data_IF_772897536994
#
_entry.id   IF_772897536994
#
_cell.length_a   1.000
_cell.length_b   1.000
_cell.length_c   1.000
_cell.angle_alpha   90.00
_cell.angle_beta   90.00
_cell.angle_gamma   90.00
#
_symmetry.space_group_name_H-M   'P 1'
#
loop_
_entity.id
_entity.type
_entity.pdbx_description
1 polymer ?
#
# COMPACT_ATOMS: atom_id res chain seq x y z
N UNK A 1 43.02 -12.87 7.16
CA UNK A 1 41.25 -12.91 6.82
C UNK A 1 40.51 -12.66 5.75
N UNK A 2 40.92 -13.89 4.91
CA UNK A 2 40.61 -13.35 3.64
C UNK A 2 38.74 -14.32 3.70
N UNK A 3 37.28 -13.37 3.10
CA UNK A 3 36.52 -14.04 3.01
C UNK A 3 35.04 -13.18 2.67
N UNK A 4 35.23 -11.87 2.18
CA UNK A 4 34.22 -11.33 2.13
C UNK A 4 33.89 -10.85 0.41
N UNK A 5 33.39 -12.10 -0.17
CA UNK A 5 32.74 -12.03 -1.71
C UNK A 5 31.63 -13.67 -1.53
N UNK A 6 30.63 -14.08 -0.65
CA UNK A 6 30.05 -14.89 -1.18
C UNK A 6 28.62 -14.48 -0.68
N UNK A 7 27.94 -13.58 -0.26
CA UNK A 7 26.86 -12.93 -0.24
C UNK A 7 25.97 -12.56 -1.20
N UNK A 8 26.56 -12.19 -2.54
CA UNK A 8 26.02 -11.67 -3.45
C UNK A 8 25.50 -13.10 -4.38
N UNK A 9 26.46 -14.24 -4.73
CA UNK A 9 25.65 -15.44 -5.41
C UNK A 9 24.93 -15.91 -5.45
N UNK A 10 23.96 -15.60 -3.91
CA UNK A 10 22.83 -16.96 -3.64
C UNK A 10 21.23 -16.44 -3.60
N UNK A 11 21.23 -15.11 -4.45
CA UNK A 11 20.11 -14.64 -4.71
C UNK A 11 19.60 -14.59 -6.01
N UNK A 12 20.01 -15.40 -6.69
CA UNK A 12 19.87 -15.99 -8.51
C UNK A 12 18.82 -16.92 -8.87
N UNK A 13 18.82 -17.91 -7.93
CA UNK A 13 17.89 -19.06 -8.29
C UNK A 13 17.30 -19.56 -7.09
N UNK A 14 16.19 -19.55 -6.37
CA UNK A 14 15.37 -20.11 -5.52
C UNK A 14 15.38 -22.08 -5.70
N UNK A 15 15.92 -22.51 -5.16
CA UNK A 15 15.92 -23.85 -5.30
C UNK A 15 14.96 -24.08 -3.78
N UNK A 16 13.93 -25.50 -4.76
CA UNK A 16 12.80 -25.93 -3.88
C UNK A 16 13.69 -26.19 -1.81
N UNK A 17 14.28 -26.59 -1.87
CA UNK A 17 15.24 -26.59 -0.56
C UNK A 17 15.52 -25.62 0.19
N UNK A 18 15.46 -24.41 -0.43
CA UNK A 18 15.38 -23.12 0.71
C UNK A 18 14.49 -22.96 1.40
N UNK A 19 13.55 -23.46 0.09
CA UNK A 19 11.56 -22.76 1.06
C UNK A 19 11.08 -24.08 2.27
N UNK A 20 12.04 -25.08 2.09
CA UNK A 20 11.93 -26.48 3.02
C UNK A 20 12.33 -26.29 4.35
N UNK A 21 13.70 -25.20 3.82
CA UNK A 21 14.37 -25.10 5.41
C UNK A 21 13.60 -23.62 6.05
N UNK A 22 12.83 -22.60 5.39
CA UNK A 22 12.31 -21.92 6.11
C UNK A 22 10.95 -22.17 6.41
N UNK A 23 10.21 -23.37 6.18
CA UNK A 23 9.03 -23.91 6.89
C UNK A 23 9.39 -24.70 7.87
N UNK A 24 10.31 -25.31 7.53
CA UNK A 24 10.49 -26.54 8.87
C UNK A 24 11.01 -25.37 10.07
N UNK A 25 12.02 -24.45 9.85
CA UNK A 25 12.74 -23.39 10.84
C UNK A 25 11.17 -22.64 11.42
N UNK A 26 10.22 -22.20 10.97
CA UNK A 26 8.86 -21.44 11.34
C UNK A 26 7.91 -22.63 11.88
N UNK A 27 8.10 -24.10 11.68
CA UNK A 27 7.31 -25.12 12.35
C UNK A 27 7.82 -25.55 13.57
N UNK A 28 9.02 -25.35 14.42
CA UNK A 28 9.99 -25.91 15.27
C UNK A 28 9.82 -24.61 16.43
N UNK A 29 9.22 -23.17 16.01
CA UNK A 29 9.22 -22.14 16.64
C UNK A 29 7.79 -21.99 17.27
N UNK A 30 6.81 -23.18 15.92
CA UNK A 30 5.50 -22.84 16.58
C UNK A 30 5.59 -23.75 18.16
N UNK A 31 5.85 -24.93 18.13
CA UNK A 31 6.25 -25.89 18.90
C UNK A 31 6.61 -25.93 20.05
N UNK A 32 7.06 -24.85 20.44
CA UNK A 32 8.17 -24.45 21.70
C UNK A 32 6.84 -23.73 22.68
N UNK A 33 6.22 -23.24 22.56
CA UNK A 33 5.14 -22.37 23.19
C UNK A 33 4.28 -23.28 23.93
N UNK A 34 3.93 -24.20 23.22
CA UNK A 34 2.69 -24.86 24.29
C UNK A 34 3.08 -26.07 25.45
N UNK A 35 4.32 -25.84 26.36
CA UNK A 35 4.51 -26.99 27.50
C UNK A 35 5.07 -26.07 28.52
N UNK A 36 4.49 -24.86 28.94
CA UNK A 36 4.49 -24.56 30.17
C UNK A 36 3.24 -24.19 30.92
N UNK A 37 2.57 -25.81 31.20
CA UNK A 37 1.65 -25.50 32.24
C UNK A 37 2.14 -25.22 33.57
N UNK A 38 1.51 -24.52 34.54
CA UNK A 38 1.45 -24.75 36.07
C UNK A 38 -0.43 -24.84 36.43
N UNK A 39 -0.82 -25.68 36.24
CA UNK A 39 -1.81 -26.16 37.45
C UNK A 39 -1.73 -25.37 38.88
N UNK A 40 -2.48 -24.79 39.25
CA UNK A 40 -2.96 -24.35 40.83
C UNK A 40 -4.34 -23.41 40.78
N UNK A 41 -5.24 -23.85 41.39
CA UNK A 41 -6.24 -23.36 41.75
C UNK A 41 -6.87 -22.06 42.08
N UNK A 42 -8.47 -21.83 42.13
CA UNK A 42 -9.05 -20.65 41.62
C UNK A 42 -9.05 -19.82 43.48
N UNK A 43 -8.94 -18.11 43.02
CA UNK A 43 -9.06 -17.45 44.32
C UNK A 43 -9.63 -16.00 43.21
N UNK A 44 -10.64 -15.38 43.71
CA UNK A 44 -11.17 -14.57 43.63
C UNK A 44 -10.81 -13.42 44.22
N UNK A 45 -9.89 -12.68 42.62
CA UNK A 45 -9.22 -11.48 42.79
C UNK A 45 -9.50 -10.58 41.71
N UNK A 46 -10.55 -9.66 41.86
CA UNK A 46 -11.00 -8.28 41.03
C UNK A 46 -9.74 -7.81 40.57
N UNK A 47 -9.69 -7.92 39.39
CA UNK A 47 -8.73 -7.23 38.22
C UNK A 47 -9.54 -6.46 37.25
N UNK A 48 -9.71 -5.18 37.56
CA UNK A 48 -10.39 -4.07 36.66
C UNK A 48 -10.45 -4.64 34.81
N UNK A 49 -11.37 -4.36 34.57
CA UNK A 49 -11.47 -4.58 32.73
C UNK A 49 -11.02 -3.38 32.55
N UNK A 50 -9.80 -4.19 31.37
CA UNK A 50 -8.55 -2.91 31.08
C UNK A 50 -10.24 -2.68 29.56
N UNK A 51 -10.75 -1.47 29.07
CA UNK A 51 -11.06 -1.51 27.93
C UNK A 51 -10.49 -2.08 26.83
N UNK A 52 -11.40 -3.68 25.74
CA UNK A 52 -10.39 -3.78 24.99
C UNK A 52 -10.65 -2.73 24.02
N UNK A 53 -9.17 -1.80 23.80
CA UNK A 53 -9.38 -0.69 22.99
C UNK A 53 -7.87 -0.25 22.95
N UNK A 54 -6.74 -1.14 22.81
CA UNK A 54 -5.70 -1.23 21.99
C UNK A 54 -5.78 -1.33 20.67
N UNK A 55 -6.97 -1.02 19.85
CA UNK A 55 -6.64 -1.37 18.50
C UNK A 55 -5.55 -0.25 17.68
N UNK A 56 -4.23 -1.35 17.27
CA UNK A 56 -3.68 -0.85 16.22
C UNK A 56 -4.09 0.69 15.68
N UNK A 57 -3.62 1.52 16.25
CA UNK A 57 -4.43 2.91 15.50
C UNK A 57 -4.48 2.72 14.20
N UNK A 58 -5.79 2.90 13.91
CA UNK A 58 -6.40 2.54 12.35
C UNK A 58 -5.74 3.49 12.05
N UNK A 59 -5.07 3.19 10.35
CA UNK A 59 -5.03 4.69 9.84
C UNK A 59 -6.51 5.80 9.52
N UNK A 60 -6.37 6.93 9.65
CA UNK A 60 -7.17 7.43 9.50
C UNK A 60 -7.59 7.66 8.05
N UNK A 61 -8.72 6.69 7.30
CA UNK A 61 -9.13 6.39 6.23
C UNK A 61 -9.68 7.91 5.84
N UNK A 62 -9.51 8.36 4.47
CA UNK A 62 -9.72 9.83 4.11
C UNK A 62 -9.64 9.82 2.76
N UNK A 63 -10.09 10.72 1.84
CA UNK A 63 -10.02 10.95 0.97
C UNK A 63 -9.46 12.11 0.53
N UNK A 64 -7.65 12.56 0.05
CA UNK A 64 -6.93 13.21 0.10
C UNK A 64 -6.70 13.90 -1.01
N UNK A 65 -6.69 15.64 -1.04
CA UNK A 65 -6.70 16.00 -2.09
C UNK A 65 -5.33 15.68 -2.77
N UNK A 66 -5.44 15.70 -4.20
CA UNK A 66 -4.64 15.20 -4.85
C UNK A 66 -3.20 16.75 -5.18
N UNK A 67 -2.47 17.28 -4.76
CA UNK A 67 -1.66 18.38 -5.03
C UNK A 67 -1.10 18.48 -6.21
N UNK A 68 -0.51 16.93 -6.48
CA UNK A 68 0.13 17.11 -8.23
C UNK A 68 0.25 15.84 -8.56
N UNK A 69 0.11 15.72 -9.86
CA UNK A 69 0.44 14.75 -11.24
C UNK A 69 1.25 14.70 -11.56
N UNK A 70 2.54 13.68 -11.44
CA UNK A 70 3.42 13.82 -12.20
C UNK A 70 3.26 12.23 -13.60
N UNK A 71 3.58 12.20 -14.96
CA UNK A 71 3.49 11.57 -15.89
C UNK A 71 5.21 11.03 -15.90
N UNK A 72 4.88 9.36 -15.69
CA UNK A 72 6.64 9.00 -15.66
C UNK A 72 6.52 7.86 -17.34
N UNK A 73 7.64 8.70 -17.91
CA UNK A 73 7.26 8.30 -19.89
C UNK A 73 8.56 7.46 -19.86
N UNK A 74 8.23 6.31 -20.55
CA UNK A 74 9.30 5.60 -21.18
C UNK A 74 8.95 5.43 -22.43
N UNK A 75 10.06 4.98 -23.62
CA UNK A 75 9.81 4.47 -24.82
C UNK A 75 8.49 5.48 -25.31
N UNK A 76 8.86 6.62 -25.11
CA UNK A 76 7.47 7.54 -26.07
C UNK A 76 6.04 7.35 -25.48
N UNK A 77 5.73 6.69 -24.37
CA UNK A 77 4.59 6.30 -23.64
C UNK A 77 4.35 6.79 -22.44
N UNK A 78 3.50 6.89 -21.45
CA UNK A 78 3.32 7.30 -20.49
C UNK A 78 2.97 6.10 -19.58
N UNK A 79 3.89 5.27 -18.92
CA UNK A 79 3.72 4.25 -18.44
C UNK A 79 2.60 4.17 -17.42
N UNK A 80 2.94 5.55 -16.14
CA UNK A 80 2.18 4.85 -14.68
C UNK A 80 2.07 6.54 -14.59
N UNK A 81 1.06 7.41 -13.52
CA UNK A 81 0.65 8.24 -13.14
C UNK A 81 1.74 8.53 -11.35
N UNK A 82 2.52 9.50 -10.93
CA UNK A 82 2.68 9.48 -9.55
C UNK A 82 1.88 10.47 -9.12
N UNK A 83 0.85 10.16 -8.15
CA UNK A 83 0.12 11.14 -7.40
C UNK A 83 0.35 11.90 -5.95
N UNK A 84 0.65 12.84 -5.92
CA UNK A 84 1.62 13.54 -4.64
C UNK A 84 0.41 14.26 -3.80
N UNK A 85 0.13 14.09 -2.58
CA UNK A 85 -0.60 14.97 -1.60
C UNK A 85 -0.26 15.31 -0.12
N UNK A 86 -0.46 16.07 0.72
CA UNK A 86 0.14 16.22 2.01
C UNK A 86 -0.03 14.85 2.84
N UNK A 87 0.52 14.70 3.27
CA UNK A 87 0.78 13.68 4.44
C UNK A 87 0.26 14.31 5.83
N UNK A 88 -0.88 13.03 5.92
CA UNK A 88 -1.31 13.59 7.44
C UNK A 88 -0.63 12.76 8.44
N UNK A 89 -0.84 12.84 9.79
CA UNK A 89 -0.43 11.96 11.03
C UNK A 89 -1.22 10.68 10.83
N UNK A 90 -0.59 9.48 10.58
CA UNK A 90 -1.23 8.21 10.80
C UNK A 90 -1.95 7.97 9.31
N UNK A 91 -0.89 8.26 8.35
CA UNK A 91 -1.10 8.30 7.11
C UNK A 91 -1.27 6.33 6.75
N UNK A 92 -2.25 5.85 5.75
CA UNK A 92 -2.46 4.60 5.36
C UNK A 92 -1.34 4.18 4.48
N UNK A 93 -1.00 2.78 4.72
CA UNK A 93 -0.05 2.22 4.00
C UNK A 93 -0.53 2.21 2.74
N UNK A 94 -1.81 2.43 2.29
CA UNK A 94 -2.46 2.13 1.18
C UNK A 94 -3.51 2.91 0.77
N UNK A 95 -3.40 3.25 -0.55
CA UNK A 95 -4.79 3.76 -0.91
C UNK A 95 -5.14 3.41 -2.03
N UNK A 96 -6.55 3.26 -2.36
CA UNK A 96 -7.86 3.02 -3.83
C UNK A 96 -7.02 4.25 -4.48
N UNK A 97 -7.00 3.79 -5.44
CA UNK A 97 -6.80 4.54 -6.75
C UNK A 97 -7.65 4.45 -7.84
N UNK A 98 -8.75 5.72 -8.65
CA UNK A 98 -9.55 5.11 -9.57
C UNK A 98 -9.02 5.68 -10.81
N UNK A 99 -8.93 5.54 -11.92
CA UNK A 99 -8.93 6.67 -12.85
C UNK A 99 -9.52 6.52 -14.55
N UNK A 100 -10.65 7.39 -14.35
CA UNK A 100 -11.22 7.72 -15.61
C UNK A 100 -10.52 8.14 -16.79
N UNK A 101 -10.75 7.89 -18.21
CA UNK A 101 -10.31 8.62 -19.47
C UNK A 101 -11.81 9.19 -19.71
N UNK A 102 -11.55 10.49 -20.16
CA UNK A 102 -12.52 11.32 -20.82
C UNK A 102 -11.41 12.34 -21.87
N UNK A 103 -10.93 12.05 -22.90
CA UNK A 103 -10.38 12.49 -24.22
C UNK A 103 -8.95 12.34 -23.61
N UNK A 104 -8.83 13.75 -23.37
CA UNK A 104 -7.29 14.10 -22.75
C UNK A 104 -7.08 14.48 -21.29
N UNK A 105 -8.27 14.24 -20.72
CA UNK A 105 -8.71 14.18 -18.99
C UNK A 105 -8.65 13.03 -18.89
N UNK A 106 -7.59 12.97 -17.33
CA UNK A 106 -7.44 12.20 -16.78
C UNK A 106 -7.90 11.94 -15.76
N UNK A 107 -9.22 11.95 -15.35
CA UNK A 107 -9.99 12.30 -13.89
C UNK A 107 -9.54 10.87 -12.82
N UNK A 108 -9.01 11.45 -11.90
CA UNK A 108 -8.44 10.53 -10.96
C UNK A 108 -8.96 10.65 -8.94
N UNK A 109 -9.87 9.88 -8.51
CA UNK A 109 -10.00 9.56 -7.31
C UNK A 109 -8.73 9.01 -6.63
N UNK A 110 -8.96 9.77 -5.23
CA UNK A 110 -7.61 7.99 -4.48
C UNK A 110 -8.42 8.38 -2.82
N UNK A 111 -8.70 7.53 -2.49
CA UNK A 111 -9.10 7.09 -0.87
C UNK A 111 -7.73 5.92 -0.07
N UNK A 112 -7.60 6.93 1.12
CA UNK A 112 -6.79 6.10 1.75
C UNK A 112 -7.23 5.04 2.52
N UNK A 113 -6.33 4.28 3.03
CA UNK A 113 -7.08 2.70 2.85
C UNK A 113 -7.64 2.07 2.13
N UNK A 114 -7.74 0.31 3.13
CA UNK A 114 -8.43 -0.83 2.05
C UNK A 114 -10.17 -0.66 2.80
N UNK A 115 -10.56 0.30 2.93
CA UNK A 115 -12.17 0.45 3.13
C UNK A 115 -12.85 0.08 2.10
N UNK A 116 -13.96 0.27 1.61
CA UNK A 116 -15.01 -0.12 0.27
C UNK A 116 -14.46 1.46 0.01
N UNK A 117 -14.71 0.74 -1.36
CA UNK A 117 -13.99 1.88 -2.47
C UNK A 117 -15.56 2.97 -2.50
N UNK A 118 -15.56 4.37 -2.50
CA UNK A 118 -16.52 5.06 -2.56
C UNK A 118 -17.57 4.91 -3.83
N UNK A 119 -18.87 5.29 -4.01
CA UNK A 119 -19.63 5.10 -4.80
C UNK A 119 -18.89 5.74 -6.52
N UNK A 120 -18.21 6.32 -5.99
CA UNK A 120 -17.64 7.03 -7.46
C UNK A 120 -16.27 6.10 -8.04
N UNK A 121 -15.68 5.02 -7.13
CA UNK A 121 -14.87 3.97 -7.72
C UNK A 121 -16.09 3.21 -7.93
N UNK A 122 -17.26 2.59 -7.73
CA UNK A 122 -18.13 2.05 -8.27
C UNK A 122 -18.72 1.71 -9.54
N UNK A 123 -18.80 2.99 -10.40
CA UNK A 123 -18.96 3.17 -11.72
C UNK A 123 -18.59 2.64 -12.54
N UNK A 124 -17.71 1.69 -12.67
CA UNK A 124 -17.07 1.15 -13.37
C UNK A 124 -15.73 1.70 -13.87
N UNK A 125 -15.14 2.79 -12.53
CA UNK A 125 -13.69 2.83 -13.03
C UNK A 125 -12.68 1.80 -12.77
N UNK A 126 -11.91 1.52 -13.55
CA UNK A 126 -10.93 0.30 -13.17
C UNK A 126 -10.07 0.79 -11.51
N UNK A 127 -10.36 0.27 -10.36
CA UNK A 127 -9.78 0.58 -8.93
C UNK A 127 -8.13 -0.18 -9.01
N UNK A 128 -7.30 0.76 -8.32
CA UNK A 128 -6.47 -0.21 -7.77
C UNK A 128 -5.72 -0.07 -6.22
N UNK A 129 -5.88 -0.79 -5.21
CA UNK A 129 -5.43 -0.37 -4.19
C UNK A 129 -3.70 -0.74 -4.56
N UNK A 130 -2.70 0.63 -4.22
CA UNK A 130 -1.60 0.99 -4.08
C UNK A 130 -1.03 0.98 -2.92
N UNK A 131 0.21 1.20 -2.83
CA UNK A 131 1.23 1.10 -2.00
C UNK A 131 1.30 2.80 -1.09
N UNK A 132 1.18 3.19 -0.48
CA UNK A 132 1.72 4.71 -0.30
C UNK A 132 2.74 4.97 0.45
N UNK A 133 3.57 5.85 -0.22
CA UNK A 133 4.85 6.19 0.21
C UNK A 133 5.28 7.60 0.68
N UNK A 134 5.51 8.01 1.89
CA UNK A 134 5.67 9.00 2.57
C UNK A 134 7.08 9.54 2.50
N UNK A 135 7.70 10.88 1.91
CA UNK A 135 8.81 11.59 1.90
C UNK A 135 8.74 12.46 2.33
N UNK A 136 9.48 13.44 3.41
CA UNK A 136 9.25 14.84 3.62
C UNK A 136 7.79 15.36 4.46
N UNK A 137 7.20 14.59 4.62
CA UNK A 137 5.68 15.38 4.56
C UNK A 137 4.99 15.18 3.48
N UNK A 138 5.47 14.15 2.35
CA UNK A 138 4.40 13.95 1.25
C UNK A 138 4.50 12.63 0.60
N UNK A 139 3.30 12.48 1.01
CA UNK A 139 2.52 10.93 0.27
C UNK A 139 2.55 10.94 -1.18
N UNK A 140 2.89 9.71 -1.51
CA UNK A 140 2.57 9.43 -3.22
C UNK A 140 2.13 8.17 -3.11
N UNK A 141 1.51 7.73 -4.16
CA UNK A 141 0.74 6.47 -5.11
C UNK A 141 1.61 6.18 -6.63
N UNK A 142 1.94 5.20 -7.13
CA UNK A 142 2.20 5.04 -8.44
C UNK A 142 1.27 4.36 -8.96
N UNK A 143 0.28 5.02 -9.73
CA UNK A 143 -0.59 4.46 -10.72
C UNK A 143 -0.02 3.64 -11.84
N UNK A 144 0.12 2.36 -12.13
CA UNK A 144 0.71 1.97 -13.61
C UNK A 144 -0.66 2.40 -14.38
N UNK A 145 -0.29 2.29 -15.83
CA UNK A 145 -0.88 2.72 -16.91
C UNK A 145 -1.26 1.13 -17.80
N UNK A 146 -2.59 0.58 -17.76
CA UNK A 146 -2.65 -0.91 -18.78
C UNK A 146 -4.11 -0.59 -19.52
N UNK A 147 -3.66 -0.41 -20.75
CA UNK A 147 -2.57 -0.31 -21.73
C UNK A 147 -1.49 1.67 -21.54
N UNK A 148 -1.03 1.29 -22.04
CA UNK A 148 -0.26 2.94 -21.63
C UNK A 148 -0.44 3.49 -22.32
N UNK A 149 -0.40 5.00 -22.13
CA UNK A 149 -0.91 6.07 -22.81
C UNK A 149 0.07 6.74 -23.91
N UNK A 150 -0.04 7.15 -24.99
CA UNK A 150 1.12 7.90 -26.33
C UNK A 150 1.50 9.14 -25.37
N UNK A 151 3.13 9.45 -25.35
CA UNK A 151 3.38 10.46 -24.62
C UNK A 151 3.11 12.03 -25.95
N UNK A 152 2.88 11.06 -27.41
CA UNK A 152 2.64 12.73 -27.86
C UNK A 152 1.15 13.51 -27.65
N UNK A 153 0.59 13.08 -26.93
CA UNK A 153 -0.71 13.68 -26.38
C UNK A 153 -0.36 14.20 -24.88
N UNK A 154 -0.76 15.60 -24.54
CA UNK A 154 -0.82 16.46 -23.57
C UNK A 154 -2.28 16.12 -22.77
N UNK A 155 -1.63 14.63 -21.96
CA UNK A 155 -3.24 14.45 -20.83
C UNK A 155 -3.01 15.50 -19.66
N UNK A 156 -4.22 16.03 -19.07
CA UNK A 156 -4.30 16.78 -18.04
C UNK A 156 -5.02 15.79 -16.82
N UNK A 157 -4.72 15.29 -16.04
CA UNK A 157 -4.64 15.26 -14.73
C UNK A 157 -5.52 16.39 -14.26
N UNK A 158 -7.10 15.78 -13.24
CA UNK A 158 -7.69 16.37 -13.01
C UNK A 158 -8.34 15.36 -11.72
N UNK A 159 -8.79 16.00 -10.69
CA UNK A 159 -9.33 15.66 -9.67
C UNK A 159 -10.93 15.29 -10.10
N UNK A 160 -11.37 14.06 -9.98
CA UNK A 160 -12.62 13.30 -10.36
C UNK A 160 -13.76 14.12 -9.59
N UNK A 161 -13.24 14.16 -8.35
CA UNK A 161 -14.69 14.79 -7.25
C UNK A 161 -14.90 15.80 -7.95
N UNK A 162 -14.04 16.98 -7.79
CA UNK A 162 -14.17 18.49 -7.75
C UNK A 162 -14.07 18.87 -9.31
N UNK A 163 -13.82 18.12 -10.43
CA UNK A 163 -13.07 18.56 -12.15
C UNK A 163 -11.64 19.76 -12.01
N UNK A 164 -11.14 19.91 -10.79
CA UNK A 164 -10.07 20.60 -10.79
C UNK A 164 -9.30 20.23 -11.74
N UNK A 165 -7.86 20.85 -12.59
CA UNK A 165 -7.30 20.27 -13.09
C UNK A 165 -6.13 20.32 -12.15
N UNK A 166 -4.97 19.15 -11.61
CA UNK A 166 -4.07 19.22 -10.80
C UNK A 166 -2.80 19.20 -11.31
N UNK A 167 -1.81 19.90 -10.77
CA UNK A 167 -0.78 20.80 -11.42
C UNK A 167 0.42 19.98 -10.81
#
# INVERSE_FOLDING_TARGET
MVGAPCCLVLMMRPSTSVRVACVMTLVLLEAATIARTPVAAPELARHVAAPPGAGVAACAERTPVPARVRQVRAAGLVRSLAIFWKAAPGECATATVAMRRDGRRLMLWVQEGSGTPQAAFQAGHGHRELPVHVHGGTASVRLPLAPPLPARHRYLPVDGRTGRVIR
#
